data_IF_701291599381
#
_entry.id   IF_701291599381
#
_cell.length_a   1.000
_cell.length_b   1.000
_cell.length_c   1.000
_cell.angle_alpha   90.00
_cell.angle_beta   90.00
_cell.angle_gamma   90.00
#
_symmetry.space_group_name_H-M   'P 1'
#
loop_
_entity.id
_entity.type
_entity.pdbx_description
1 polymer ?
#
# COMPACT_ATOMS: atom_id res chain seq x y z
N UNK A 1 -26.30 -26.73 2.30
CA UNK A 1 -24.95 -26.78 2.86
C UNK A 1 -24.55 -25.79 4.01
N UNK A 2 -24.21 -25.50 4.95
CA UNK A 2 -24.11 -24.41 5.95
C UNK A 2 -22.33 -24.03 5.91
N UNK A 3 -21.79 -22.79 5.71
CA UNK A 3 -20.67 -22.69 5.31
C UNK A 3 -20.22 -23.25 6.45
N UNK A 4 -18.59 -23.65 6.22
CA UNK A 4 -17.69 -23.99 7.45
C UNK A 4 -17.37 -23.01 8.32
N UNK A 5 -17.74 -23.13 9.91
CA UNK A 5 -17.45 -22.32 10.28
C UNK A 5 -15.84 -21.94 10.36
N UNK A 6 -15.66 -20.88 9.82
CA UNK A 6 -13.95 -20.58 9.70
C UNK A 6 -14.07 -19.83 11.03
N UNK A 7 -12.91 -21.05 11.88
CA UNK A 7 -12.37 -20.57 13.31
C UNK A 7 -10.87 -19.06 12.52
N UNK A 8 -11.50 -17.81 13.01
CA UNK A 8 -10.28 -17.12 12.73
C UNK A 8 -8.92 -16.98 13.65
N UNK A 9 -8.20 -17.07 12.70
CA UNK A 9 -6.66 -17.05 13.40
C UNK A 9 -6.67 -15.13 14.15
N UNK A 10 -5.77 -15.53 15.00
CA UNK A 10 -5.13 -14.75 15.99
C UNK A 10 -5.14 -13.69 15.24
N UNK A 11 -5.05 -13.60 13.53
CA UNK A 11 -4.18 -12.59 12.78
C UNK A 11 -5.13 -12.07 11.72
N UNK A 12 -6.44 -12.51 12.49
CA UNK A 12 -8.11 -12.25 11.34
C UNK A 12 -8.82 -11.70 12.50
N UNK A 13 -8.65 -11.52 13.54
CA UNK A 13 -9.21 -11.02 15.10
C UNK A 13 -10.00 -9.85 14.42
N UNK A 14 -10.19 -9.10 13.64
CA UNK A 14 -10.09 -7.59 13.41
C UNK A 14 -10.74 -7.82 11.84
N UNK A 15 -11.97 -6.80 11.38
CA UNK A 15 -12.16 -6.91 10.07
C UNK A 15 -11.55 -6.24 9.21
N UNK A 16 -10.48 -6.60 7.81
CA UNK A 16 -9.48 -6.11 7.22
C UNK A 16 -10.58 -4.86 6.58
N UNK A 17 -10.41 -3.46 6.71
CA UNK A 17 -10.89 -2.33 6.25
C UNK A 17 -9.76 -2.03 4.91
N UNK A 18 -10.14 -1.48 3.82
CA UNK A 18 -9.65 -1.45 2.41
C UNK A 18 -9.05 0.32 2.70
N UNK A 19 -8.37 0.10 1.74
CA UNK A 19 -7.42 1.62 2.06
C UNK A 19 -8.35 2.92 1.09
N UNK A 20 -9.01 2.50 0.65
CA UNK A 20 -10.17 3.06 0.17
C UNK A 20 -11.35 3.34 0.88
N UNK A 21 -11.53 2.60 1.78
CA UNK A 21 -13.15 2.98 2.83
C UNK A 21 -12.93 3.90 3.79
N UNK A 22 -11.30 3.64 3.94
CA UNK A 22 -11.00 4.82 4.98
C UNK A 22 -10.45 6.13 4.20
N UNK A 23 -10.47 6.33 3.10
CA UNK A 23 -10.46 7.82 2.10
C UNK A 23 -11.59 8.67 2.78
N UNK A 24 -10.87 9.66 2.66
CA UNK A 24 -11.88 11.12 3.00
C UNK A 24 -11.23 12.44 2.17
N UNK A 25 -12.28 12.79 1.97
CA UNK A 25 -12.62 13.86 0.24
C UNK A 25 -11.01 14.99 0.73
N UNK A 26 -10.69 15.35 -0.36
CA UNK A 26 -9.41 16.77 0.41
C UNK A 26 -8.55 16.47 0.94
N UNK A 27 -8.13 14.55 1.84
CA UNK A 27 -7.27 14.53 2.50
C UNK A 27 -5.67 14.32 1.48
N UNK A 28 -4.31 14.81 2.14
CA UNK A 28 -3.08 14.17 1.59
C UNK A 28 -2.38 13.78 2.11
N UNK A 29 -1.48 12.85 1.73
CA UNK A 29 -0.45 12.38 2.83
C UNK A 29 0.64 13.31 2.46
N UNK A 30 1.17 13.80 1.45
CA UNK A 30 2.32 14.49 1.51
C UNK A 30 2.30 15.61 0.05
N UNK A 31 3.23 16.55 0.33
CA UNK A 31 3.44 17.77 -0.78
C UNK A 31 4.76 17.55 -1.16
N UNK A 32 4.53 17.47 -2.56
CA UNK A 32 5.75 17.35 -3.34
C UNK A 32 6.82 18.67 -3.11
N UNK A 33 7.77 18.76 -2.90
CA UNK A 33 8.33 19.90 -3.03
C UNK A 33 8.65 20.82 -4.58
N UNK A 34 8.47 22.18 -4.29
CA UNK A 34 8.42 22.87 -5.73
C UNK A 34 9.25 22.02 -6.92
N UNK A 35 9.20 21.65 -7.96
CA UNK A 35 9.59 21.72 -9.31
C UNK A 35 10.99 22.25 -9.49
N UNK A 36 10.84 23.63 -9.37
CA UNK A 36 12.03 24.86 -9.91
C UNK A 36 12.10 24.83 -10.88
N UNK A 37 11.01 24.88 -11.94
CA UNK A 37 10.65 25.11 -13.13
C UNK A 37 8.87 25.75 -13.04
N UNK A 38 8.65 26.10 -14.07
CA UNK A 38 8.02 27.10 -14.51
C UNK A 38 6.49 26.16 -14.66
N UNK A 39 5.42 26.39 -14.16
CA UNK A 39 4.27 25.42 -14.19
C UNK A 39 3.66 25.67 -15.51
N UNK A 40 3.42 24.52 -16.32
CA UNK A 40 2.96 24.69 -17.53
C UNK A 40 1.52 24.24 -17.42
N UNK A 41 0.36 24.15 -18.03
CA UNK A 41 -0.70 24.20 -18.01
C UNK A 41 -0.60 22.71 -19.21
N UNK A 42 -1.00 21.59 -18.36
CA UNK A 42 -1.68 19.94 -19.33
C UNK A 42 -2.08 20.30 -20.31
N UNK A 43 -2.50 21.31 -21.03
CA UNK A 43 -3.16 21.20 -22.30
C UNK A 43 -2.58 21.50 -22.99
N UNK A 44 -0.99 22.45 -22.93
CA UNK A 44 -0.12 22.74 -23.82
C UNK A 44 1.01 21.69 -24.02
N UNK A 45 1.04 20.69 -22.67
CA UNK A 45 2.09 19.77 -22.86
C UNK A 45 1.60 18.29 -23.33
N UNK A 46 0.27 17.69 -23.47
CA UNK A 46 -0.39 16.75 -23.63
C UNK A 46 -2.09 17.37 -24.69
N UNK A 47 -1.54 15.81 -25.38
CA UNK A 47 -3.04 16.52 -26.95
C UNK A 47 -4.12 16.40 -26.03
N UNK A 48 -5.14 16.52 -26.23
CA UNK A 48 -6.45 16.65 -25.76
C UNK A 48 -7.57 15.39 -25.61
N UNK A 49 -7.04 14.51 -26.68
CA UNK A 49 -7.48 13.45 -26.42
C UNK A 49 -6.49 12.21 -25.55
N UNK A 50 -5.80 12.54 -25.26
CA UNK A 50 -5.38 11.78 -24.27
C UNK A 50 -5.28 12.56 -22.45
N UNK A 51 -5.60 13.54 -22.79
CA UNK A 51 -5.71 14.10 -21.37
C UNK A 51 -7.15 12.95 -20.39
N UNK A 52 -6.72 12.82 -19.10
CA UNK A 52 -7.81 12.12 -18.83
C UNK A 52 -9.26 13.07 -18.01
N UNK A 53 -10.10 12.62 -18.53
CA UNK A 53 -12.14 13.45 -18.28
C UNK A 53 -12.13 13.69 -16.50
N UNK A 54 -11.81 12.36 -16.30
CA UNK A 54 -12.08 11.92 -15.01
C UNK A 54 -10.87 12.20 -13.69
N UNK A 55 -10.71 12.54 -12.58
CA UNK A 55 -9.95 12.20 -11.41
C UNK A 55 -9.41 11.09 -11.33
N UNK A 56 -8.51 10.67 -10.81
CA UNK A 56 -8.41 9.28 -10.75
C UNK A 56 -8.99 8.73 -9.36
N UNK A 57 -10.06 7.95 -9.13
CA UNK A 57 -10.26 7.54 -7.64
C UNK A 57 -9.07 6.69 -6.43
N UNK A 58 -8.31 7.51 -6.44
CA UNK A 58 -6.86 6.97 -5.29
C UNK A 58 -7.62 7.78 -3.96
N UNK A 59 -7.42 6.42 -3.22
CA UNK A 59 -7.90 7.08 -1.73
C UNK A 59 -7.26 8.54 -0.99
N UNK A 60 -7.89 9.14 -0.23
CA UNK A 60 -7.70 10.53 0.06
C UNK A 60 -7.10 10.41 1.88
N UNK A 61 -6.14 10.27 2.02
CA UNK A 61 -5.73 9.68 3.24
C UNK A 61 -4.86 10.24 3.64
N UNK A 62 -4.38 10.83 5.36
CA UNK A 62 -3.35 11.60 6.30
C UNK A 62 -2.15 10.73 6.38
N UNK A 63 -0.83 11.06 6.06
CA UNK A 63 0.25 10.18 6.38
C UNK A 63 0.50 9.07 7.29
N UNK A 64 -0.01 9.82 8.79
CA UNK A 64 0.18 8.59 10.13
C UNK A 64 -1.36 7.95 9.35
N UNK A 65 -2.35 7.88 8.65
CA UNK A 65 -3.19 6.95 8.81
C UNK A 65 -2.68 5.90 7.26
N UNK A 66 -1.95 6.18 6.82
CA UNK A 66 -1.16 5.43 5.32
C UNK A 66 -0.46 4.21 6.75
N UNK A 67 0.65 5.14 7.45
CA UNK A 67 1.68 4.31 8.15
C UNK A 67 0.95 2.95 9.01
N UNK A 68 -0.29 3.00 9.74
CA UNK A 68 -1.12 2.96 10.80
C UNK A 68 -1.79 1.69 10.25
N UNK A 69 -2.41 1.88 8.59
CA UNK A 69 -2.66 1.38 7.79
C UNK A 69 -2.01 -0.03 7.48
N UNK A 70 -0.73 0.05 7.11
CA UNK A 70 0.00 -0.43 6.33
C UNK A 70 0.87 -1.77 7.64
N UNK A 71 1.13 -0.82 8.59
CA UNK A 71 1.23 -1.26 9.41
C UNK A 71 0.36 -2.49 10.45
N UNK A 72 -1.19 -2.43 10.05
CA UNK A 72 -1.89 -3.64 10.49
C UNK A 72 -2.18 -4.29 9.23
N UNK A 73 -1.71 -4.12 8.18
CA UNK A 73 -1.62 -5.06 7.21
C UNK A 73 -0.67 -6.32 7.31
N UNK A 74 0.43 -5.61 7.84
CA UNK A 74 1.82 -6.57 7.55
C UNK A 74 1.79 -7.45 8.90
N UNK A 75 1.04 -6.98 10.28
CA UNK A 75 1.00 -7.96 11.24
C UNK A 75 -0.14 -8.99 10.56
N UNK A 76 -0.78 -9.22 9.58
CA UNK A 76 -1.62 -10.38 9.38
C UNK A 76 -1.39 -10.96 8.33
N UNK A 77 -0.06 -10.71 8.00
CA UNK A 77 0.73 -11.57 6.98
C UNK A 77 1.95 -12.64 8.05
N UNK A 78 1.72 -13.72 7.48
CA UNK A 78 3.02 -14.83 8.33
C UNK A 78 4.28 -14.75 6.66
N UNK A 79 5.59 -14.47 7.64
CA UNK A 79 6.81 -14.33 6.88
C UNK A 79 8.01 -14.96 7.77
N UNK A 80 9.20 -14.87 6.64
CA UNK A 80 10.07 -15.26 7.14
C UNK A 80 10.86 -14.65 8.58
N UNK A 81 10.27 -13.57 9.05
CA UNK A 81 10.90 -13.08 10.31
C UNK A 81 9.93 -13.43 11.09
N UNK A 82 8.63 -14.15 10.77
CA UNK A 82 7.36 -14.58 11.56
C UNK A 82 8.09 -15.89 12.29
N UNK A 83 8.60 -16.62 10.98
CA UNK A 83 8.53 -17.70 11.48
C UNK A 83 9.29 -18.81 10.70
N UNK A 84 8.94 -20.10 10.67
CA UNK A 84 9.74 -21.15 9.83
C UNK A 84 8.98 -21.07 8.44
N UNK A 85 9.56 -21.15 7.22
CA UNK A 85 8.66 -20.95 5.72
C UNK A 85 9.46 -21.93 4.81
N UNK A 86 8.87 -23.61 5.55
CA UNK A 86 9.37 -24.40 4.38
C UNK A 86 8.87 -25.05 3.35
N UNK A 87 8.28 -24.21 1.89
CA UNK A 87 7.92 -23.85 1.03
C UNK A 87 8.82 -25.03 -0.04
N UNK A 88 8.90 -25.71 -0.48
CA UNK A 88 10.03 -26.59 -1.60
C UNK A 88 9.68 -25.82 -2.64
N UNK A 89 11.11 -25.94 -3.34
CA UNK A 89 10.98 -25.30 -5.10
C UNK A 89 11.05 -23.00 -5.16
N UNK A 90 10.41 -22.94 -3.58
CA UNK A 90 10.63 -21.36 -3.18
C UNK A 90 12.01 -20.97 -2.63
N UNK A 91 12.76 -21.90 -2.20
CA UNK A 91 14.19 -21.60 -1.72
C UNK A 91 13.77 -20.27 -0.64
N UNK A 92 12.61 -20.25 0.22
CA UNK A 92 12.72 -19.09 1.21
C UNK A 92 13.82 -19.35 2.42
N UNK A 93 14.77 -18.45 1.96
CA UNK A 93 16.06 -18.22 2.51
C UNK A 93 15.77 -17.09 3.49
N UNK A 94 16.91 -17.47 4.59
CA UNK A 94 16.86 -15.75 5.20
C UNK A 94 17.35 -14.53 4.28
N UNK A 95 17.05 -13.54 4.57
CA UNK A 95 17.22 -12.29 3.69
C UNK A 95 17.77 -11.22 4.82
N UNK A 96 18.92 -10.90 4.70
CA UNK A 96 19.64 -9.97 5.62
C UNK A 96 19.62 -8.70 5.69
N UNK A 97 19.24 -8.10 6.67
CA UNK A 97 18.82 -7.22 6.14
C UNK A 97 20.09 -5.77 6.05
N UNK A 98 21.29 -6.01 6.39
CA UNK A 98 22.61 -5.52 5.02
C UNK A 98 22.62 -5.48 3.62
N UNK A 99 21.02 -6.57 3.15
CA UNK A 99 21.06 -6.06 1.65
C UNK A 99 20.16 -5.42 1.32
N UNK A 100 18.92 -4.42 2.17
CA UNK A 100 18.15 -3.68 2.10
C UNK A 100 19.13 -2.32 2.68
N UNK A 101 20.23 -2.63 3.39
CA UNK A 101 21.07 -1.07 3.34
C UNK A 101 22.23 -1.19 2.40
N UNK A 102 22.65 -1.82 1.80
CA UNK A 102 23.64 -1.60 0.74
C UNK A 102 22.39 -1.35 -0.49
N UNK A 103 21.48 -1.86 -1.17
CA UNK A 103 20.71 -1.43 -2.18
C UNK A 103 20.05 -0.18 -1.88
N UNK A 104 19.85 0.75 -0.78
CA UNK A 104 19.48 1.65 -0.37
C UNK A 104 20.16 3.07 -0.69
#
# INVERSE_FOLDING_TARGET
MPAPDVTQTPMQRDRATTIFEKSVEGRRAATLPEAGVPETPLADLIPKGLLREDPTELPEIAEPEIVRHYNRISRRNFDLDSGFYPLGSCTMKHNPRLNERVAA
#
